data_IF_390676471481
#
_entry.id   IF_390676471481
#
_cell.length_a   1.000
_cell.length_b   1.000
_cell.length_c   1.000
_cell.angle_alpha   90.00
_cell.angle_beta   90.00
_cell.angle_gamma   90.00
#
_symmetry.space_group_name_H-M   'P 1'
#
loop_
_entity.id
_entity.type
_entity.pdbx_description
1 polymer ?
#
# COMPACT_ATOMS: atom_id res chain seq x y z
N UNK A 1 11.02 1.75 -18.27
CA UNK A 1 10.72 1.69 -16.81
C UNK A 1 11.85 0.82 -16.06
N UNK A 2 12.78 1.52 -15.79
CA UNK A 2 13.61 0.56 -14.89
C UNK A 2 13.16 -0.19 -13.61
N UNK A 3 13.52 -1.63 -13.85
CA UNK A 3 12.97 -2.67 -13.02
C UNK A 3 13.30 -2.62 -11.75
N UNK A 4 12.86 -2.83 -10.65
CA UNK A 4 13.19 -2.78 -9.00
C UNK A 4 14.22 -3.79 -8.93
N UNK A 5 15.75 -3.49 -8.83
CA UNK A 5 16.97 -4.33 -8.41
C UNK A 5 16.54 -5.47 -8.01
N UNK A 6 16.70 -6.56 -8.42
CA UNK A 6 16.65 -7.66 -7.61
C UNK A 6 17.37 -8.40 -5.90
N UNK A 7 18.15 -7.16 -5.56
CA UNK A 7 19.00 -7.19 -4.15
C UNK A 7 17.53 -6.58 -3.55
N UNK A 8 16.93 -5.84 -4.42
CA UNK A 8 16.06 -5.01 -3.14
C UNK A 8 14.49 -5.94 -3.28
N UNK A 9 14.44 -7.16 -3.44
CA UNK A 9 13.55 -7.81 -3.30
C UNK A 9 13.62 -8.79 -2.59
N UNK A 10 12.64 -9.10 -1.91
CA UNK A 10 12.55 -10.20 -0.59
C UNK A 10 11.19 -10.67 -0.73
N UNK A 11 11.22 -12.19 -1.47
CA UNK A 11 10.00 -12.79 -1.44
C UNK A 11 9.56 -13.96 -0.21
N UNK A 12 8.05 -13.57 0.50
CA UNK A 12 8.10 -14.26 1.93
C UNK A 12 7.72 -15.75 1.69
N UNK A 13 6.75 -15.85 0.57
CA UNK A 13 5.95 -17.08 -0.26
C UNK A 13 6.15 -16.67 -1.27
N UNK A 14 6.76 -18.14 -2.30
CA UNK A 14 7.14 -18.32 -3.92
C UNK A 14 6.29 -18.74 -4.38
N UNK A 15 4.91 -18.17 -4.71
CA UNK A 15 3.52 -18.94 -5.41
C UNK A 15 3.29 -18.09 -6.45
N UNK A 16 3.33 -18.80 -7.30
CA UNK A 16 2.48 -18.35 -8.49
C UNK A 16 1.08 -17.87 -8.24
N UNK A 17 0.53 -16.04 -8.77
CA UNK A 17 -0.23 -15.79 -8.18
C UNK A 17 -1.78 -15.96 -9.16
N UNK A 18 -2.67 -16.33 -8.31
CA UNK A 18 -3.72 -16.94 -9.06
C UNK A 18 -4.75 -16.11 -9.15
N UNK A 19 -4.62 -15.22 -10.73
CA UNK A 19 -5.71 -14.61 -11.07
C UNK A 19 -6.72 -14.75 -11.47
N UNK A 20 -7.64 -16.00 -11.48
CA UNK A 20 -8.43 -16.34 -12.05
C UNK A 20 -9.62 -15.98 -10.53
N UNK A 21 -8.98 -16.36 -9.31
CA UNK A 21 -9.65 -16.13 -7.99
C UNK A 21 -9.27 -14.98 -6.94
N UNK A 22 -8.72 -13.66 -8.03
CA UNK A 22 -8.35 -12.76 -7.16
C UNK A 22 -8.29 -11.42 -7.93
N UNK A 23 -8.74 -10.50 -7.41
CA UNK A 23 -8.99 -9.16 -7.96
C UNK A 23 -8.10 -8.20 -8.14
N UNK A 24 -6.71 -7.90 -7.50
CA UNK A 24 -6.18 -6.82 -7.60
C UNK A 24 -4.66 -6.95 -6.88
N UNK A 25 -3.98 -6.46 -6.77
CA UNK A 25 -2.40 -6.09 -6.49
C UNK A 25 -2.81 -5.36 -5.16
N UNK A 26 -2.65 -5.35 -3.83
CA UNK A 26 -2.15 -4.48 -2.69
C UNK A 26 -0.80 -3.99 -2.43
N UNK A 27 -0.90 -2.63 -2.28
CA UNK A 27 0.70 -2.38 -1.45
C UNK A 27 0.75 -1.76 -0.20
N UNK A 28 0.63 -2.13 0.96
CA UNK A 28 0.65 -2.02 2.28
C UNK A 28 1.77 -0.72 2.64
N UNK A 29 1.18 0.55 2.18
CA UNK A 29 2.56 1.53 3.02
C UNK A 29 2.67 1.67 4.20
N UNK A 30 3.42 1.29 4.67
CA UNK A 30 3.78 1.25 5.89
C UNK A 30 5.18 2.39 6.53
N UNK A 31 5.85 2.66 5.33
CA UNK A 31 7.42 3.43 5.52
C UNK A 31 7.20 3.92 3.72
N UNK A 32 8.47 5.03 3.95
CA UNK A 32 8.61 6.12 2.52
C UNK A 32 6.96 6.09 1.79
N UNK A 33 6.27 6.65 2.58
CA UNK A 33 4.72 7.61 2.06
C UNK A 33 4.98 8.33 1.40
N UNK A 34 5.78 8.00 0.18
CA UNK A 34 5.80 8.68 -0.99
C UNK A 34 5.66 8.29 -2.13
N UNK A 35 5.06 9.00 -3.76
CA UNK A 35 5.19 8.10 -4.65
C UNK A 35 6.36 8.07 -5.65
N UNK A 36 7.07 9.18 -5.42
CA UNK A 36 8.23 9.39 -6.31
C UNK A 36 9.47 8.43 -5.70
N UNK A 37 10.49 8.11 -6.23
CA UNK A 37 11.52 7.25 -5.02
C UNK A 37 11.52 6.31 -3.97
N UNK A 38 10.51 5.28 -4.47
CA UNK A 38 9.82 4.49 -3.79
C UNK A 38 9.32 3.22 -4.28
N UNK A 39 10.79 2.21 -4.36
CA UNK A 39 11.25 0.45 -5.09
C UNK A 39 9.64 -0.14 -4.42
N UNK A 40 9.26 0.12 -3.42
CA UNK A 40 7.75 -0.75 -3.20
C UNK A 40 6.81 0.10 -4.27
N UNK A 41 6.31 0.77 -4.29
CA UNK A 41 5.47 0.97 -5.00
C UNK A 41 5.68 0.95 -6.62
N UNK A 42 6.68 0.85 -6.58
CA UNK A 42 7.56 0.38 -8.11
C UNK A 42 6.86 -0.52 -8.52
N UNK A 43 8.01 -1.64 -7.61
CA UNK A 43 7.48 -3.11 -7.49
C UNK A 43 5.70 -3.28 -7.35
N UNK A 44 5.17 -2.72 -7.20
CA UNK A 44 3.59 -3.21 -6.62
C UNK A 44 3.23 -2.69 -8.24
N UNK A 45 3.27 -1.72 -9.27
CA UNK A 45 3.01 -1.23 -9.78
C UNK A 45 3.77 -2.43 -11.41
N UNK A 46 5.07 -2.69 -10.93
CA UNK A 46 5.38 -3.90 -11.78
C UNK A 46 4.00 -5.07 -11.81
N UNK A 47 3.92 -5.48 -10.36
CA UNK A 47 3.07 -6.54 -10.44
C UNK A 47 1.63 -6.31 -10.93
N UNK A 48 1.15 -4.93 -10.92
CA UNK A 48 -0.35 -4.40 -11.41
C UNK A 48 -0.40 -5.05 -12.93
N UNK A 49 0.50 -4.49 -13.36
CA UNK A 49 0.81 -3.98 -14.73
C UNK A 49 1.06 -5.77 -15.69
N UNK A 50 2.01 -6.22 -15.01
CA UNK A 50 2.44 -7.95 -15.45
C UNK A 50 0.90 -8.59 -15.28
N UNK A 51 0.54 -8.71 -14.37
CA UNK A 51 -1.35 -9.24 -13.86
C UNK A 51 -2.54 -8.66 -14.92
N UNK A 52 -2.31 -7.24 -15.61
CA UNK A 52 -3.56 -6.58 -15.65
C UNK A 52 -4.75 -6.83 -14.96
N UNK A 53 -4.09 -6.26 -13.36
CA UNK A 53 -4.63 -5.69 -12.41
C UNK A 53 -5.00 -4.72 -11.71
N UNK A 54 -5.48 -4.19 -11.25
CA UNK A 54 -5.99 -2.63 -10.18
C UNK A 54 -4.65 -3.05 -9.21
N UNK A 55 -4.32 -1.76 -9.17
CA UNK A 55 -3.24 -1.71 -7.85
C UNK A 55 -3.85 -0.65 -6.63
N UNK A 56 -4.24 -1.38 -5.22
CA UNK A 56 -4.39 -0.73 -4.26
C UNK A 56 -3.42 -0.14 -3.34
N UNK A 57 -3.15 1.15 -2.92
CA UNK A 57 -2.32 1.31 -2.25
C UNK A 57 -3.41 1.58 -0.49
N UNK A 58 -2.92 0.56 0.02
CA UNK A 58 -3.65 0.91 1.65
C UNK A 58 -2.41 1.72 2.17
N UNK A 59 -2.50 2.42 2.98
CA UNK A 59 -2.27 3.25 4.23
C UNK A 59 -2.82 3.36 5.36
N UNK A 60 -3.00 2.72 6.66
CA UNK A 60 -2.91 3.08 7.66
C UNK A 60 -2.50 3.66 8.87
N UNK A 61 -3.33 4.71 8.90
CA UNK A 61 -2.97 5.83 10.12
C UNK A 61 -3.29 5.23 11.85
N UNK A 62 -2.16 4.75 12.64
CA UNK A 62 -2.24 4.21 13.69
C UNK A 62 -2.07 5.00 14.45
N UNK A 63 -3.62 5.09 15.45
CA UNK A 63 -3.23 5.62 16.58
C UNK A 63 -1.97 5.37 18.03
N UNK A 64 -2.18 4.16 17.87
CA UNK A 64 -1.60 3.56 19.19
C UNK A 64 -0.23 3.18 19.17
N UNK A 65 0.71 3.74 19.03
CA UNK A 65 2.17 3.73 18.85
C UNK A 65 2.77 4.13 18.98
N UNK A 66 4.48 3.99 19.84
CA UNK A 66 4.93 4.52 20.45
C UNK A 66 5.51 6.09 19.82
N UNK A 67 5.45 7.42 21.02
CA UNK A 67 5.90 8.11 20.70
C UNK A 67 4.91 9.20 19.77
N UNK A 68 3.49 8.40 19.40
CA UNK A 68 2.59 9.04 19.21
C UNK A 68 1.45 10.70 19.17
N UNK A 69 1.69 11.27 18.86
CA UNK A 69 0.49 13.19 19.03
C UNK A 69 0.04 13.35 17.78
N UNK A 70 -1.09 14.37 18.42
CA UNK A 70 -1.55 14.98 17.67
C UNK A 70 -0.61 15.22 16.81
N UNK A 71 0.22 16.09 17.02
CA UNK A 71 1.04 16.96 16.16
C UNK A 71 2.34 16.14 14.89
N UNK A 72 1.86 15.05 15.14
CA UNK A 72 2.49 13.78 14.03
C UNK A 72 1.57 13.39 13.06
N UNK A 73 0.05 12.76 14.14
CA UNK A 73 -0.90 12.62 13.22
C UNK A 73 -1.70 13.85 12.23
N UNK A 74 -1.24 14.73 12.38
CA UNK A 74 -1.78 15.83 11.37
C UNK A 74 -0.64 16.01 10.31
N UNK A 75 0.78 15.97 10.63
CA UNK A 75 2.18 15.19 9.26
C UNK A 75 1.69 14.49 8.49
N UNK A 76 1.26 13.47 8.94
CA UNK A 76 0.87 11.87 8.27
C UNK A 76 -0.56 12.62 7.59
N UNK A 77 -1.17 12.72 8.09
CA UNK A 77 -2.63 13.46 6.98
C UNK A 77 -2.31 14.40 6.57
N UNK A 78 -1.67 15.39 6.33
CA UNK A 78 -1.35 16.18 5.80
C UNK A 78 -0.76 15.76 4.25
N UNK A 79 0.66 14.65 4.81
CA UNK A 79 1.58 13.84 3.77
C UNK A 79 0.18 12.80 2.91
N UNK A 80 -0.68 11.96 3.64
CA UNK A 80 -2.32 11.33 3.31
C UNK A 80 -2.78 12.48 1.65
N UNK A 81 -2.76 13.02 2.13
CA UNK A 81 -4.03 14.15 1.43
C UNK A 81 -3.03 14.68 0.26
N UNK A 82 -1.85 14.50 -0.10
CA UNK A 82 -1.02 14.98 -1.02
C UNK A 82 -0.88 13.73 -1.76
N UNK A 83 -0.66 12.51 -1.30
CA UNK A 83 -0.51 11.14 -1.73
C UNK A 83 -2.04 11.10 -2.49
N UNK A 84 -2.62 11.56 -1.70
CA UNK A 84 -4.47 11.19 -2.51
C UNK A 84 -4.49 11.96 -4.07
N UNK A 85 -4.23 13.08 -3.89
CA UNK A 85 -4.26 14.32 -4.96
C UNK A 85 -3.21 13.71 -6.24
N UNK A 86 -2.00 13.32 -5.65
CA UNK A 86 -0.84 12.54 -6.71
C UNK A 86 -1.97 11.17 -7.54
N UNK A 87 -2.46 10.22 -6.78
CA UNK A 87 -2.91 8.91 -6.95
C UNK A 87 -4.16 9.21 -7.88
N UNK A 88 -4.67 10.25 -7.49
CA UNK A 88 -6.00 10.29 -8.34
C UNK A 88 -6.15 11.03 -9.44
N UNK A 89 -4.71 11.39 -9.72
CA UNK A 89 -4.48 11.39 -11.56
C UNK A 89 -4.17 10.61 -12.14
N UNK A 90 -3.89 8.65 -11.57
CA UNK A 90 -3.84 7.48 -11.84
C UNK A 90 -4.70 6.83 -12.01
N UNK A 91 -4.57 5.51 -12.17
CA UNK A 91 -5.55 4.24 -12.56
C UNK A 91 -5.43 3.66 -11.19
N UNK A 92 -4.43 3.92 -10.12
CA UNK A 92 -4.56 2.92 -9.00
C UNK A 92 -5.66 3.41 -7.58
N UNK A 93 -5.75 3.36 -6.94
CA UNK A 93 -6.70 3.00 -5.61
C UNK A 93 -5.62 3.38 -4.72
N UNK A 94 -6.12 4.64 -4.03
CA UNK A 94 -5.53 4.92 -2.77
C UNK A 94 -6.48 5.03 -1.76
N UNK A 95 -6.17 4.00 -0.78
CA UNK A 95 -7.03 3.69 0.84
C UNK A 95 -6.42 3.83 1.80
N UNK A 96 -6.61 5.73 2.13
CA UNK A 96 -5.95 5.66 3.40
C UNK A 96 -7.01 5.34 4.55
N UNK A 97 -6.68 4.72 5.72
CA UNK A 97 -7.55 4.33 6.35
C UNK A 97 -7.05 4.77 7.94
N UNK A 98 -7.82 5.88 8.37
CA UNK A 98 -7.25 6.88 9.84
C UNK A 98 -8.19 6.37 10.82
N UNK A 99 -7.44 5.43 11.65
CA UNK A 99 -7.99 5.25 12.82
C UNK A 99 -8.53 5.97 13.80
N UNK A 100 -9.98 6.20 14.29
CA UNK A 100 -10.48 7.10 15.14
C UNK A 100 -10.82 6.09 16.75
N UNK A 101 -10.09 5.23 16.85
CA UNK A 101 -9.91 4.48 17.83
C UNK A 101 -9.20 3.66 17.67
N UNK A 102 -8.71 3.22 18.95
CA UNK A 102 -7.21 2.08 19.10
C UNK A 102 -7.23 0.79 18.47
N UNK A 103 -6.62 -0.06 16.97
CA UNK A 103 -6.71 -1.45 16.98
C UNK A 103 -7.91 -1.32 15.76
N UNK A 104 -8.42 0.04 15.29
CA UNK A 104 -9.25 -0.05 14.47
C UNK A 104 -9.55 -1.04 12.98
N UNK A 105 -8.16 -0.71 12.81
CA UNK A 105 -7.66 -1.61 11.38
C UNK A 105 -6.68 -2.63 11.63
N UNK A 106 -6.96 -3.24 13.03
CA UNK A 106 -6.54 -4.90 12.74
C UNK A 106 -7.12 -5.45 12.00
N UNK A 107 -6.78 -6.52 11.72
CA UNK A 107 -7.59 -7.35 10.46
C UNK A 107 -7.54 -6.78 8.65
N UNK A 108 -7.58 -5.60 9.24
CA UNK A 108 -7.92 -4.75 7.65
C UNK A 108 -6.89 -5.49 6.22
N UNK A 109 -5.65 -5.40 6.79
CA UNK A 109 -4.77 -6.06 5.62
C UNK A 109 -4.72 -7.13 5.10
N UNK A 110 -5.35 -8.18 6.25
CA UNK A 110 -6.04 -9.80 6.21
C UNK A 110 -6.88 -9.95 5.35
N UNK A 111 -7.89 -8.88 5.70
CA UNK A 111 -9.51 -8.93 5.00
C UNK A 111 -8.73 -8.59 3.44
N UNK A 112 -8.32 -7.62 3.24
CA UNK A 112 -7.95 -7.19 1.64
C UNK A 112 -7.42 -8.23 0.94
N UNK A 113 -6.33 -9.10 1.74
CA UNK A 113 -5.54 -9.89 1.23
C UNK A 113 -6.10 -10.95 0.52
N UNK A 114 -7.00 -11.67 1.01
CA UNK A 114 -8.00 -12.79 0.28
C UNK A 114 -8.11 -12.98 -0.95
N UNK A 115 -8.36 -11.41 -1.29
CA UNK A 115 -8.76 -11.22 -2.79
C UNK A 115 -7.38 -10.34 -3.76
N UNK A 116 -6.58 -10.80 -3.15
CA UNK A 116 -5.43 -10.08 -3.48
C UNK A 116 -4.38 -11.08 -4.37
N UNK A 117 -3.84 -10.78 -5.39
CA UNK A 117 -2.86 -11.62 -6.67
C UNK A 117 -1.58 -11.41 -5.20
N UNK A 118 -0.81 -10.44 -4.94
CA UNK A 118 0.23 -10.16 -4.48
C UNK A 118 -0.23 -9.17 -3.47
N UNK A 119 1.08 -9.19 -2.48
CA UNK A 119 0.79 -8.06 -1.38
C UNK A 119 2.14 -7.59 -1.22
#
# INVERSE_FOLDING_TARGET
MVQVPYSRITTLKDITPDVSNSKYVVYWCIAFKRTKYNFALQRAVEWANKLSQPLIILEPLILDYPMSSLRFHKFMMDGMKEVSETIAKTNAYYFPFIETEPKQSDGLLMELSKQASVV
#
